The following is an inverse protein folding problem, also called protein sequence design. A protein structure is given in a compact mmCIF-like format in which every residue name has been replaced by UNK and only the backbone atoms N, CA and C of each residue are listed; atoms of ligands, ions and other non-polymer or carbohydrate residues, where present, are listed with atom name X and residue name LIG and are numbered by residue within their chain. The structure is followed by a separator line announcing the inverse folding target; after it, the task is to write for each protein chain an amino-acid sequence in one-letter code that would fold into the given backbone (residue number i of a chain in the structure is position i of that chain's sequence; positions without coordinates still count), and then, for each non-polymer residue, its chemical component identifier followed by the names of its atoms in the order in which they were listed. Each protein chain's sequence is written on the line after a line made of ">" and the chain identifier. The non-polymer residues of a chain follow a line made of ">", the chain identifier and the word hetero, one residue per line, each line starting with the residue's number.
data_IF_871217223657
#
_entry.id   IF_871217223657
#
_cell.length_a   1.000
_cell.length_b   1.000
_cell.length_c   1.000
_cell.angle_alpha   90.00
_cell.angle_beta   90.00
_cell.angle_gamma   90.00
#
_symmetry.space_group_name_H-M   'P 1'
#
loop_
_entity.id
_entity.type
_entity.pdbx_description
1 polymer ?
#
# COMPACT_ATOMS: atom_id res chain seq x y z
N UNK A 1 -30.84 -13.78 -6.12
CA UNK A 1 -29.37 -13.67 -6.63
C UNK A 1 -28.46 -13.82 -5.53
N UNK A 2 -28.25 -15.19 -5.32
CA UNK A 2 -27.41 -15.99 -4.86
C UNK A 2 -26.04 -16.34 -5.07
N UNK A 3 -24.92 -16.18 -4.33
CA UNK A 3 -23.98 -15.84 -3.63
C UNK A 3 -22.82 -16.52 -4.22
N UNK A 4 -21.72 -16.09 -4.51
CA UNK A 4 -20.79 -16.29 -5.38
C UNK A 4 -19.64 -17.08 -4.69
N UNK A 5 -18.83 -18.07 -5.28
CA UNK A 5 -18.54 -19.45 -4.49
C UNK A 5 -16.97 -19.08 -4.22
N UNK A 6 -16.56 -19.20 -2.72
CA UNK A 6 -15.14 -18.76 -2.69
C UNK A 6 -14.52 -19.92 -3.08
N UNK A 7 -13.44 -19.30 -4.52
CA UNK A 7 -12.24 -20.74 -4.91
C UNK A 7 -11.27 -20.75 -4.13
N UNK A 8 -10.96 -21.45 -3.39
CA UNK A 8 -9.94 -22.17 -2.64
C UNK A 8 -8.56 -22.19 -3.71
N UNK A 9 -7.58 -21.54 -3.75
CA UNK A 9 -6.00 -21.91 -4.49
C UNK A 9 -5.41 -22.81 -3.36
N UNK A 10 -5.03 -24.12 -3.86
CA UNK A 10 -4.02 -25.11 -2.57
C UNK A 10 -2.87 -24.52 -3.63
N UNK A 11 -1.90 -24.46 -2.75
CA UNK A 11 -0.36 -23.79 -3.16
C UNK A 11 0.31 -25.23 -2.90
N UNK A 12 0.69 -25.86 -3.36
CA UNK A 12 1.28 -27.26 -3.70
C UNK A 12 3.02 -26.93 -3.54
N UNK A 13 3.30 -26.94 -2.14
CA UNK A 13 4.53 -26.88 -1.99
C UNK A 13 5.38 -28.28 -2.36
N UNK A 14 6.08 -28.14 -3.57
CA UNK A 14 6.85 -29.93 -3.68
C UNK A 14 8.32 -28.93 -4.17
N UNK A 15 9.27 -28.41 -3.75
CA UNK A 15 10.55 -29.52 -3.10
C UNK A 15 11.38 -29.32 -4.61
N UNK A 16 12.26 -28.24 -4.62
CA UNK A 16 13.23 -27.89 -5.58
C UNK A 16 14.68 -28.72 -5.05
N UNK A 17 14.85 -30.15 -6.21
CA UNK A 17 16.02 -30.40 -6.66
C UNK A 17 16.82 -30.06 -6.92
N UNK A 18 17.99 -29.57 -6.74
CA UNK A 18 19.17 -29.04 -7.36
C UNK A 18 20.29 -30.15 -6.77
N UNK A 19 20.87 -30.66 -7.59
CA UNK A 19 22.47 -31.11 -7.71
C UNK A 19 23.04 -30.93 -8.89
N UNK A 20 23.77 -30.58 -9.78
CA UNK A 20 24.32 -30.54 -10.89
C UNK A 20 25.94 -30.09 -11.27
N UNK A 21 26.23 -28.90 -10.27
CA UNK A 21 27.68 -28.78 -10.58
C UNK A 21 29.07 -29.33 -11.13
N UNK A 22 29.02 -29.92 -12.66
CA UNK A 22 30.00 -30.97 -13.09
C UNK A 22 30.60 -29.73 -13.44
N UNK A 23 32.38 -30.10 -13.17
CA UNK A 23 33.59 -29.10 -14.15
C UNK A 23 33.38 -29.91 -15.37
N UNK A 24 33.06 -29.35 -16.36
CA UNK A 24 33.25 -29.12 -17.63
C UNK A 24 34.56 -28.37 -17.89
N UNK A 25 35.76 -29.89 -18.14
CA UNK A 25 37.03 -29.70 -18.66
C UNK A 25 36.77 -29.61 -19.78
N UNK A 26 37.67 -27.95 -20.42
CA UNK A 26 37.75 -27.44 -21.50
C UNK A 26 39.01 -28.72 -22.37
N UNK A 27 38.82 -28.89 -23.29
CA UNK A 27 39.78 -29.32 -24.35
C UNK A 27 40.45 -28.37 -24.71
N UNK A 28 41.54 -28.05 -24.17
CA UNK A 28 42.08 -26.85 -25.20
C UNK A 28 43.14 -27.19 -25.83
N UNK A 29 42.27 -27.22 -27.27
CA UNK A 29 42.78 -28.07 -28.97
C UNK A 29 43.77 -26.84 -29.23
N UNK A 30 44.69 -26.55 -29.15
CA UNK A 30 45.75 -25.51 -29.96
C UNK A 30 45.88 -26.28 -31.46
N UNK A 31 45.89 -25.74 -32.62
CA UNK A 31 45.88 -26.64 -33.69
C UNK A 31 47.19 -25.77 -33.84
N UNK A 32 48.68 -26.74 -34.46
CA UNK A 32 49.45 -26.15 -34.63
C UNK A 32 49.97 -25.27 -35.50
N UNK A 33 51.03 -24.11 -35.63
CA UNK A 33 52.01 -23.52 -36.57
C UNK A 33 52.42 -24.34 -37.59
N UNK A 34 51.93 -23.93 -38.54
CA UNK A 34 52.81 -24.55 -39.86
C UNK A 34 52.97 -23.13 -40.67
N UNK A 35 54.45 -22.80 -40.31
CA UNK A 35 54.53 -21.45 -41.18
C UNK A 35 55.80 -22.73 -42.27
N UNK A 36 54.71 -22.92 -43.57
CA UNK A 36 54.86 -23.44 -44.74
C UNK A 36 55.91 -22.07 -45.36
N UNK A 37 56.70 -21.28 -45.39
CA UNK A 37 57.81 -20.48 -46.33
C UNK A 37 57.77 -20.98 -47.65
N UNK A 38 56.69 -19.93 -48.28
CA UNK A 38 56.79 -19.83 -49.52
C UNK A 38 57.64 -18.64 -50.00
N UNK A 39 58.84 -19.19 -50.83
CA UNK A 39 59.63 -18.32 -51.26
C UNK A 39 59.23 -17.44 -52.36
N UNK A 40 59.38 -16.12 -51.81
CA UNK A 40 58.87 -15.27 -53.28
C UNK A 40 59.89 -14.67 -53.57
N UNK A 41 59.88 -14.76 -55.15
CA UNK A 41 61.06 -14.54 -56.15
C UNK A 41 60.71 -13.10 -56.16
N UNK A 42 61.85 -12.67 -56.20
CA UNK A 42 62.71 -11.15 -56.47
C UNK A 42 62.66 -10.66 -57.95
N UNK A 43 61.77 -9.91 -58.05
CA UNK A 43 61.56 -9.29 -59.48
C UNK A 43 60.96 -7.39 -59.43
N UNK A 44 61.96 -6.67 -59.79
CA UNK A 44 61.25 -5.57 -60.58
C UNK A 44 60.98 -3.99 -59.81
N UNK A 45 61.70 -3.19 -58.67
CA UNK A 45 62.21 -1.95 -58.50
C UNK A 45 61.45 -1.44 -59.95
N UNK A 46 60.29 -0.78 -60.56
CA UNK A 46 60.44 -0.42 -61.51
C UNK A 46 58.97 0.49 -61.38
N UNK A 47 58.64 1.42 -61.51
CA UNK A 47 57.49 2.81 -61.68
C UNK A 47 56.11 1.86 -60.76
N UNK A 48 55.80 2.14 -59.50
CA UNK A 48 54.61 1.54 -59.51
C UNK A 48 53.66 1.96 -59.32
N UNK A 49 54.00 3.30 -59.96
CA UNK A 49 52.36 4.22 -60.12
C UNK A 49 51.42 4.08 -61.00
N UNK A 50 52.25 3.54 -62.24
CA UNK A 50 51.65 3.49 -63.70
C UNK A 50 50.84 1.70 -63.86
N UNK A 51 51.76 1.03 -63.08
CA UNK A 51 51.00 -0.50 -63.64
C UNK A 51 49.82 -0.59 -62.76
N UNK A 52 49.21 0.28 -62.16
CA UNK A 52 48.02 0.15 -60.65
C UNK A 52 46.89 0.89 -61.89
N UNK A 53 47.43 1.77 -63.10
CA UNK A 53 46.32 1.95 -63.68
C UNK A 53 45.88 1.50 -65.15
N UNK A 54 46.96 0.45 -65.16
CA UNK A 54 46.69 -0.36 -66.92
C UNK A 54 46.38 -1.14 -66.23
N UNK A 55 45.79 -2.40 -65.23
CA UNK A 55 44.93 -3.23 -64.92
C UNK A 55 43.96 -2.76 -64.82
N UNK A 56 43.42 -1.55 -64.30
CA UNK A 56 42.17 -1.13 -64.04
C UNK A 56 41.73 -0.80 -65.03
N UNK A 57 42.31 -0.04 -66.41
CA UNK A 57 41.30 -0.02 -67.67
C UNK A 57 41.26 -1.23 -68.20
N UNK A 58 41.55 -2.62 -68.13
CA UNK A 58 41.30 -3.61 -68.62
C UNK A 58 40.75 -4.76 -68.22
N UNK A 59 40.28 -4.26 -66.87
CA UNK A 59 38.67 -5.70 -66.26
C UNK A 59 38.10 -4.48 -65.59
N UNK A 60 36.84 -3.55 -65.87
CA UNK A 60 35.66 -3.30 -65.34
C UNK A 60 35.08 -3.85 -64.56
N UNK A 61 34.97 -5.36 -64.92
CA UNK A 61 34.24 -6.35 -63.78
C UNK A 61 34.47 -6.17 -62.50
N UNK A 62 36.27 -6.24 -62.60
CA UNK A 62 36.68 -6.79 -61.12
C UNK A 62 36.22 -5.48 -60.24
N UNK A 63 36.62 -4.06 -61.13
CA UNK A 63 36.14 -2.65 -60.19
C UNK A 63 34.45 -2.83 -59.55
N UNK A 64 33.55 -3.57 -60.39
CA UNK A 64 32.25 -3.76 -59.83
C UNK A 64 32.63 -4.34 -58.43
N UNK A 65 32.26 -5.46 -58.96
CA UNK A 65 32.88 -6.47 -57.97
C UNK A 65 33.34 -6.21 -56.10
N UNK A 66 34.65 -5.34 -56.40
CA UNK A 66 35.47 -4.47 -55.56
C UNK A 66 34.61 -3.51 -54.56
N UNK A 67 33.65 -2.94 -55.91
CA UNK A 67 32.76 -2.09 -54.78
C UNK A 67 31.80 -2.43 -54.23
N UNK A 68 30.63 -3.11 -55.10
CA UNK A 68 30.05 -4.15 -54.07
C UNK A 68 30.19 -4.86 -53.07
N UNK A 69 31.45 -5.28 -52.64
CA UNK A 69 32.12 -6.29 -51.70
C UNK A 69 32.72 -5.13 -50.83
N UNK A 70 33.14 -3.67 -50.85
CA UNK A 70 32.91 -2.19 -49.82
C UNK A 70 31.58 -2.28 -49.46
N UNK A 71 30.81 -1.96 -50.32
CA UNK A 71 29.39 -1.66 -49.92
C UNK A 71 28.87 -2.57 -48.68
N UNK A 72 29.01 -4.03 -48.82
CA UNK A 72 28.39 -5.65 -48.07
C UNK A 72 29.56 -5.28 -46.92
N UNK A 73 30.81 -4.61 -46.62
CA UNK A 73 31.76 -4.65 -45.93
C UNK A 73 31.25 -3.93 -44.92
N UNK A 74 30.91 -2.82 -45.54
CA UNK A 74 30.26 -1.41 -44.62
C UNK A 74 28.67 -2.03 -43.77
N UNK A 75 28.31 -2.26 -44.33
CA UNK A 75 26.69 -3.34 -44.20
C UNK A 75 27.51 -3.73 -42.66
N UNK A 76 28.51 -5.17 -43.20
CA UNK A 76 28.81 -5.57 -41.88
C UNK A 76 28.90 -5.25 -40.82
N UNK A 77 29.70 -3.72 -40.99
CA UNK A 77 30.55 -3.41 -39.68
C UNK A 77 29.45 -2.39 -39.23
N UNK A 78 28.70 -2.09 -39.80
CA UNK A 78 26.68 -1.37 -39.22
C UNK A 78 26.48 -2.11 -38.62
N UNK A 79 26.12 -3.51 -39.07
CA UNK A 79 25.33 -4.69 -38.29
C UNK A 79 25.70 -5.18 -36.91
N UNK A 80 27.31 -5.33 -37.44
CA UNK A 80 28.02 -5.50 -36.15
C UNK A 80 27.84 -4.57 -34.95
N UNK A 81 28.36 -2.93 -35.32
CA UNK A 81 27.94 -2.02 -33.99
C UNK A 81 26.37 -2.24 -33.52
N UNK A 82 25.44 -2.41 -34.46
CA UNK A 82 24.09 -2.68 -33.63
C UNK A 82 23.73 -3.94 -32.84
N UNK A 83 24.55 -4.80 -33.41
CA UNK A 83 24.66 -6.32 -32.31
C UNK A 83 25.30 -5.67 -31.15
N UNK A 84 26.34 -4.96 -31.27
CA UNK A 84 27.09 -4.52 -29.99
C UNK A 84 26.22 -3.65 -29.15
N UNK A 85 25.81 -2.60 -29.51
CA UNK A 85 25.05 -1.45 -28.94
C UNK A 85 23.32 -2.62 -28.19
N UNK A 86 22.78 -3.42 -28.95
CA UNK A 86 21.48 -4.08 -28.52
C UNK A 86 22.30 -5.11 -27.42
N UNK A 87 24.08 -5.83 -27.29
CA UNK A 87 24.18 -6.42 -25.94
C UNK A 87 24.55 -5.50 -24.84
N UNK A 88 24.61 -4.26 -25.48
CA UNK A 88 24.38 -3.30 -24.32
C UNK A 88 23.83 -2.90 -23.92
N UNK A 89 22.01 -2.43 -24.10
CA UNK A 89 21.08 -2.28 -24.29
C UNK A 89 20.37 -3.30 -23.33
N UNK A 90 20.87 -4.60 -23.56
CA UNK A 90 20.06 -5.66 -22.84
C UNK A 90 20.97 -5.90 -21.34
N UNK A 91 22.00 -5.78 -21.34
CA UNK A 91 22.67 -5.67 -20.10
C UNK A 91 22.32 -4.55 -19.45
N UNK A 92 21.77 -3.26 -19.59
CA UNK A 92 21.33 -2.30 -18.74
C UNK A 92 20.34 -2.18 -18.51
N UNK A 93 19.19 -3.07 -19.05
CA UNK A 93 17.82 -3.48 -19.13
C UNK A 93 17.37 -4.65 -17.99
N UNK A 94 18.18 -5.62 -18.46
CA UNK A 94 18.35 -6.50 -17.23
C UNK A 94 18.76 -6.22 -15.93
N UNK A 95 19.92 -5.40 -15.97
CA UNK A 95 20.28 -4.96 -14.50
C UNK A 95 19.04 -3.62 -14.20
N UNK A 96 18.20 -2.96 -14.55
CA UNK A 96 17.30 -1.92 -14.29
C UNK A 96 16.09 -2.75 -13.79
N UNK A 97 16.04 -4.40 -14.89
CA UNK A 97 14.65 -4.73 -14.16
C UNK A 97 14.97 -5.41 -12.87
N UNK A 98 16.24 -5.98 -12.53
CA UNK A 98 16.89 -6.50 -11.53
C UNK A 98 16.79 -5.82 -10.26
N UNK A 99 17.01 -4.12 -10.36
CA UNK A 99 16.80 -3.58 -9.44
C UNK A 99 15.01 -3.11 -9.04
N UNK A 100 14.19 -2.62 -9.85
CA UNK A 100 12.73 -2.83 -10.37
C UNK A 100 12.28 -3.88 -9.31
N UNK A 101 12.78 -5.10 -9.33
CA UNK A 101 12.43 -6.22 -8.91
C UNK A 101 12.57 -6.45 -7.55
N UNK A 102 13.54 -5.72 -6.53
CA UNK A 102 14.06 -5.48 -5.76
C UNK A 102 13.04 -4.59 -4.64
N UNK A 103 12.84 -3.57 -5.47
CA UNK A 103 11.88 -1.99 -5.21
C UNK A 103 10.45 -3.34 -4.86
N UNK A 104 9.97 -3.44 -5.74
CA UNK A 104 8.69 -4.19 -6.02
C UNK A 104 8.44 -5.37 -4.45
N UNK A 105 9.44 -5.91 -4.33
CA UNK A 105 9.31 -7.06 -3.21
C UNK A 105 9.69 -6.10 -1.76
N UNK A 106 10.17 -5.09 -1.84
CA UNK A 106 10.14 -4.37 -0.47
C UNK A 106 8.76 -3.72 -0.47
N UNK A 107 8.67 -2.76 -1.32
CA UNK A 107 7.36 -2.23 -1.62
C UNK A 107 6.10 -3.19 -1.07
N UNK A 108 6.03 -4.57 -1.29
CA UNK A 108 5.03 -5.70 -1.30
C UNK A 108 5.13 -5.62 0.44
N UNK A 109 6.37 -6.10 0.91
CA UNK A 109 6.62 -6.07 2.10
C UNK A 109 6.20 -5.02 2.88
N UNK A 110 6.36 -3.62 2.88
CA UNK A 110 5.47 -2.63 3.41
C UNK A 110 4.38 -2.47 3.54
N UNK A 111 3.19 -2.77 1.97
CA UNK A 111 1.95 -3.12 1.67
C UNK A 111 1.39 -4.12 2.91
N UNK A 112 2.01 -4.63 2.80
CA UNK A 112 1.44 -6.61 4.03
C UNK A 112 1.65 -5.43 4.95
N UNK A 113 2.48 -5.00 6.18
CA UNK A 113 2.94 -4.57 6.96
C UNK A 113 1.61 -3.84 7.68
N UNK A 114 0.98 -2.93 6.49
CA UNK A 114 0.39 -1.44 6.89
C UNK A 114 -0.51 -2.42 6.80
N UNK A 115 -1.28 -3.48 5.85
CA UNK A 115 -2.53 -4.23 5.86
C UNK A 115 -2.71 -4.95 7.41
N UNK A 116 -1.26 -5.55 7.67
CA UNK A 116 -1.91 -6.05 9.04
C UNK A 116 -2.00 -4.87 10.28
N UNK A 117 -1.24 -4.19 10.15
CA UNK A 117 -1.28 -2.73 11.24
C UNK A 117 -3.20 -2.23 10.93
N UNK A 118 -3.56 -2.34 9.81
CA UNK A 118 -4.80 -1.89 9.89
C UNK A 118 -6.02 -2.58 10.02
N UNK A 119 -5.68 -4.34 9.38
CA UNK A 119 -6.65 -5.15 10.32
C UNK A 119 -6.75 -5.26 11.92
N UNK A 120 -5.22 -5.08 12.51
CA UNK A 120 -5.38 -4.85 14.25
C UNK A 120 -5.86 -3.43 14.45
N UNK A 121 -5.78 -2.25 13.47
CA UNK A 121 -6.60 -0.78 14.15
C UNK A 121 -8.25 -1.35 13.65
N UNK A 122 -8.89 -1.82 12.98
CA UNK A 122 -9.88 -1.98 12.48
C UNK A 122 -10.48 -3.14 14.14
N UNK A 123 -10.17 -4.13 13.97
CA UNK A 123 -10.04 -4.85 15.87
C UNK A 123 -10.65 -4.61 16.72
N UNK A 124 -9.55 -3.35 16.78
CA UNK A 124 -9.91 -2.64 18.25
C UNK A 124 -10.94 -1.67 18.26
N UNK A 125 -11.09 -0.99 16.89
CA UNK A 125 -12.57 -0.06 16.49
C UNK A 125 -13.69 -0.61 16.84
N UNK A 126 -13.96 -2.57 16.30
CA UNK A 126 -14.66 -2.89 16.86
C UNK A 126 -15.18 -3.34 18.13
N UNK A 127 -13.77 -3.38 18.57
CA UNK A 127 -14.27 -3.74 20.24
C UNK A 127 -14.90 -2.35 20.91
N UNK A 128 -14.15 -1.36 20.22
CA UNK A 128 -14.66 -0.11 21.08
C UNK A 128 -16.07 0.13 20.94
N UNK A 129 -16.50 -0.14 20.02
CA UNK A 129 -17.70 0.18 20.01
C UNK A 129 -18.72 -0.60 20.16
N UNK A 130 -18.13 -1.98 20.14
CA UNK A 130 -19.46 -2.77 21.40
C UNK A 130 -19.10 -2.24 22.76
N UNK A 131 -18.11 -2.20 22.94
CA UNK A 131 -18.31 -1.26 24.66
C UNK A 131 -18.56 -0.43 24.69
N UNK A 132 -18.59 0.48 23.81
CA UNK A 132 -19.24 1.45 23.64
C UNK A 132 -21.04 1.38 23.52
N UNK A 133 -21.59 0.53 23.22
CA UNK A 133 -22.67 -0.30 22.95
C UNK A 133 -23.11 -0.35 24.28
N UNK A 134 -22.48 -1.50 24.75
CA UNK A 134 -22.60 -2.08 26.44
C UNK A 134 -22.97 -0.32 27.25
N UNK A 135 -22.16 0.25 27.51
CA UNK A 135 -21.90 1.38 28.00
C UNK A 135 -23.12 2.24 27.98
N UNK A 136 -23.92 2.46 26.71
CA UNK A 136 -25.10 3.42 26.36
C UNK A 136 -26.24 2.22 27.10
N UNK A 137 -26.22 1.17 26.81
CA UNK A 137 -27.17 0.32 27.61
C UNK A 137 -27.05 0.20 28.56
N UNK A 138 -26.22 0.13 29.54
CA UNK A 138 -26.17 0.63 31.04
C UNK A 138 -26.48 1.65 31.41
N UNK A 139 -26.50 2.52 30.66
CA UNK A 139 -27.45 3.97 31.08
C UNK A 139 -28.09 4.05 30.81
N UNK A 140 -28.87 3.81 30.11
CA UNK A 140 -30.45 3.38 29.77
C UNK A 140 -30.95 3.35 30.89
N UNK A 141 -30.76 2.04 31.05
CA UNK A 141 -31.31 1.01 32.26
C UNK A 141 -31.29 2.00 33.42
N UNK A 142 -30.06 2.58 34.20
CA UNK A 142 -29.81 3.43 35.02
C UNK A 142 -30.74 4.39 35.70
N UNK A 143 -30.83 5.40 33.92
CA UNK A 143 -31.86 5.78 33.69
C UNK A 143 -33.15 5.92 33.66
N UNK A 144 -33.88 4.26 33.02
CA UNK A 144 -34.90 4.11 33.60
C UNK A 144 -35.13 3.91 35.03
N UNK A 145 -34.46 3.23 35.90
CA UNK A 145 -34.41 2.91 37.06
C UNK A 145 -34.47 4.10 37.71
N UNK A 146 -34.11 5.06 37.67
CA UNK A 146 -34.18 6.75 38.23
C UNK A 146 -35.07 7.32 37.72
N UNK A 147 -35.99 7.32 36.83
CA UNK A 147 -37.21 7.46 36.38
C UNK A 147 -38.29 6.84 37.30
N UNK A 148 -37.96 5.83 37.52
CA UNK A 148 -39.31 4.94 38.30
C UNK A 148 -38.98 5.41 39.42
N UNK A 149 -37.77 5.82 40.52
CA UNK A 149 -37.67 6.22 41.75
C UNK A 149 -38.03 7.50 42.10
N UNK A 150 -37.94 8.44 41.05
CA UNK A 150 -38.32 9.92 41.05
C UNK A 150 -39.81 9.69 40.98
N UNK A 151 -40.92 8.98 40.30
CA UNK A 151 -42.05 8.96 40.23
C UNK A 151 -42.58 7.97 41.46
N UNK A 152 -42.14 7.45 41.95
CA UNK A 152 -42.38 6.75 43.25
C UNK A 152 -42.68 7.57 44.52
N UNK A 153 -41.58 9.27 44.01
CA UNK A 153 -40.84 10.04 45.32
C UNK A 153 -42.21 10.69 45.46
N UNK A 154 -43.17 11.30 46.80
CA UNK A 154 -44.34 11.55 46.58
C UNK A 154 -43.37 12.25 48.03
N UNK A 155 -43.42 14.24 47.89
CA UNK A 155 -42.25 14.52 48.76
C UNK A 155 -43.70 15.42 49.57
N UNK A 156 -44.43 15.81 49.10
CA UNK A 156 -46.07 16.05 49.89
C UNK A 156 -46.19 14.89 51.28
N UNK A 157 -46.14 13.47 50.62
CA UNK A 157 -46.47 12.50 51.50
C UNK A 157 -45.03 12.64 52.56
N UNK A 158 -44.32 12.69 52.29
CA UNK A 158 -43.11 12.63 52.69
C UNK A 158 -43.25 13.93 54.09
N UNK A 159 -43.26 15.08 53.45
CA UNK A 159 -43.89 16.70 54.18
C UNK A 159 -44.46 16.02 55.01
N UNK A 160 -45.82 15.83 55.28
CA UNK A 160 -46.76 15.71 55.95
C UNK A 160 -46.26 15.08 57.42
N UNK A 161 -45.39 13.66 56.87
CA UNK A 161 -45.01 12.57 57.90
C UNK A 161 -44.16 13.40 58.62
N UNK A 162 -43.53 13.65 57.92
CA UNK A 162 -42.26 14.81 58.71
C UNK A 162 -43.03 15.76 60.25
N UNK A 163 -43.86 16.47 59.50
CA UNK A 163 -44.87 17.74 60.09
C UNK A 163 -45.30 17.13 61.22
N UNK A 164 -45.77 15.62 61.43
CA UNK A 164 -46.57 14.62 62.05
C UNK A 164 -45.61 14.25 63.02
N UNK A 165 -44.60 13.99 62.90
CA UNK A 165 -43.29 12.94 64.03
C UNK A 165 -43.02 14.50 64.55
N UNK A 166 -42.37 15.62 64.10
CA UNK A 166 -41.98 16.63 64.86
C UNK A 166 -43.27 17.29 65.74
N UNK A 167 -44.01 17.55 65.25
CA UNK A 167 -45.23 18.16 66.31
C UNK A 167 -45.64 16.93 67.50
N UNK A 168 -45.59 15.63 67.21
CA UNK A 168 -45.45 14.56 68.36
C UNK A 168 -44.22 14.39 69.13
N UNK A 169 -43.15 15.16 68.41
CA UNK A 169 -42.11 14.71 69.40
C UNK A 169 -41.97 16.30 70.59
N UNK A 170 -42.45 17.32 69.95
CA UNK A 170 -42.31 18.66 70.74
C UNK A 170 -43.59 18.00 71.56
N UNK A 171 -44.65 17.65 71.48
CA UNK A 171 -45.36 17.25 72.37
C UNK A 171 -45.07 16.15 73.39
N UNK A 172 -44.06 14.84 73.49
CA UNK A 172 -43.58 14.00 74.16
C UNK A 172 -42.39 14.87 75.21
N UNK A 173 -41.77 16.11 74.69
CA UNK A 173 -40.86 16.97 75.23
C UNK A 173 -41.39 18.02 76.36
N UNK A 174 -42.55 18.48 76.17
CA UNK A 174 -43.73 19.34 76.43
C UNK A 174 -43.11 20.90 76.20
N UNK A 175 -42.30 20.48 74.90
CA UNK A 175 -42.27 22.27 73.86
C UNK A 175 -43.38 22.71 73.18
N UNK A 176 -43.22 23.63 73.40
CA UNK A 176 -44.49 24.57 72.37
C UNK A 176 -44.45 23.81 70.73
N UNK A 177 -45.35 23.63 69.98
CA UNK A 177 -45.58 23.19 68.74
C UNK A 177 -44.53 23.71 67.99
N UNK A 178 -43.66 22.77 67.18
CA UNK A 178 -42.84 23.75 65.90
C UNK A 178 -43.65 24.64 64.88
N UNK A 179 -43.57 25.58 64.52
CA UNK A 179 -44.01 26.78 63.11
C UNK A 179 -43.59 25.96 62.07
N UNK A 180 -44.38 25.84 61.28
CA UNK A 180 -43.60 25.38 59.59
C UNK A 180 -43.89 26.31 58.47
N UNK A 181 -44.49 27.36 59.37
CA UNK A 181 -44.79 28.47 58.22
C UNK A 181 -43.83 29.39 57.26
N UNK A 182 -42.62 29.26 58.05
CA UNK A 182 -41.22 30.04 56.89
C UNK A 182 -40.22 29.15 56.39
N UNK A 183 -41.12 27.92 55.72
CA UNK A 183 -41.11 27.01 54.15
C UNK A 183 -40.89 27.91 53.21
N UNK A 184 -39.68 28.21 53.04
CA UNK A 184 -39.18 29.03 50.91
C UNK A 184 -39.91 27.84 50.39
N UNK A 185 -40.86 28.51 49.64
CA UNK A 185 -41.65 28.49 48.48
C UNK A 185 -40.90 27.34 47.04
N UNK A 186 -41.29 26.21 47.07
CA UNK A 186 -40.52 25.30 46.53
C UNK A 186 -40.93 25.82 44.92
N UNK A 187 -39.91 25.95 44.52
CA UNK A 187 -39.92 26.93 42.65
C UNK A 187 -40.28 25.67 41.79
N UNK A 188 -41.46 25.39 41.46
CA UNK A 188 -42.09 24.35 41.32
C UNK A 188 -43.56 24.63 40.17
N UNK A 189 -43.63 25.58 39.70
CA UNK A 189 -44.66 26.42 38.92
C UNK A 189 -44.31 27.54 38.14
N UNK A 190 -43.67 27.39 37.32
CA UNK A 190 -43.21 28.51 36.38
C UNK A 190 -43.94 28.10 35.22
N UNK A 191 -44.89 28.55 35.23
CA UNK A 191 -45.56 28.55 33.79
C UNK A 191 -45.04 28.32 32.46
N UNK A 192 -45.42 27.22 31.80
CA UNK A 192 -45.05 27.07 30.71
C UNK A 192 -45.11 28.53 29.41
N UNK A 193 -43.81 29.56 29.66
CA UNK A 193 -44.19 30.72 28.98
C UNK A 193 -43.34 30.98 28.15
N UNK A 194 -44.14 30.11 26.45
CA UNK A 194 -43.51 29.92 25.28
C UNK A 194 -42.45 31.81 24.51
N UNK A 195 -41.41 31.37 24.75
CA UNK A 195 -40.56 32.11 23.63
C UNK A 195 -40.49 31.42 22.55
N UNK A 196 -40.91 31.89 21.03
CA UNK A 196 -41.08 31.66 19.95
C UNK A 196 -39.86 32.13 19.78
N UNK A 197 -38.68 31.56 19.05
CA UNK A 197 -37.86 31.64 17.95
C UNK A 197 -37.40 31.09 17.44
N UNK A 198 -36.34 31.30 15.77
CA UNK A 198 -36.90 30.69 14.41
C UNK A 198 -36.30 30.08 13.97
N UNK A 199 -37.00 29.05 12.98
CA UNK A 199 -36.16 28.67 11.98
C UNK A 199 -35.46 29.54 10.81
N UNK A 200 -34.47 29.22 10.76
CA UNK A 200 -33.57 29.89 9.99
C UNK A 200 -32.04 30.15 9.71
N UNK A 201 -30.92 28.80 9.14
CA UNK A 201 -29.71 29.20 8.16
C UNK A 201 -29.24 27.92 7.80
N UNK A 202 -29.85 27.94 6.30
CA UNK A 202 -28.58 26.74 5.68
C UNK A 202 -27.27 27.72 5.49
N UNK A 203 -26.65 26.29 5.41
CA UNK A 203 -25.57 27.44 4.39
C UNK A 203 -25.39 26.97 2.88
N UNK A 204 -24.24 28.23 2.27
CA UNK A 204 -24.84 27.98 0.74
C UNK A 204 -23.87 26.65 0.74
N UNK A 205 -23.95 26.24 -0.07
CA UNK A 205 -23.31 25.38 -1.09
C UNK A 205 -22.13 26.09 -1.91
N UNK A 206 -20.82 25.51 -1.59
CA UNK A 206 -19.48 25.95 -2.92
C UNK A 206 -18.90 24.35 -2.56
#
# INVERSE_FOLDING_TARGET
>A
MEGSPYRMFSFSQRKGVVPGTGPGVLPSRDPGRHLMGTQRPVSCLGSGRILYLSIFLQHPEAMSQLFHLGERMDDQASIKADMDALASQLHEEKDNVLAKKKEIKSLRLKVRNQDEAGMMAASENISLREQLERREEEICDLKEWLSHQIDGWKPSVALEQYKMVKTSEAQLQRLPAPSFEEEQSVPGEIEAEKTLEPTADDPPAD
#
